data_IF_627580303396
#
_entry.id   IF_627580303396
#
_cell.length_a   1.000
_cell.length_b   1.000
_cell.length_c   1.000
_cell.angle_alpha   90.00
_cell.angle_beta   90.00
_cell.angle_gamma   90.00
#
_symmetry.space_group_name_H-M   'P 1'
#
loop_
_entity.id
_entity.type
_entity.pdbx_description
1 polymer ?
#
# COMPACT_ATOMS: atom_id res chain seq x y z
N UNK A 1 -19.99 5.59 26.22
CA UNK A 1 -18.35 5.17 26.11
C UNK A 1 -18.75 4.02 25.63
N UNK A 2 -18.24 3.53 24.11
CA UNK A 2 -18.43 2.00 23.70
C UNK A 2 -17.44 1.17 24.49
N UNK A 3 -17.36 -0.35 24.60
CA UNK A 3 -16.70 -0.90 25.42
C UNK A 3 -15.41 -1.38 24.70
N UNK A 4 -14.35 -1.58 25.03
CA UNK A 4 -12.93 -1.75 24.80
C UNK A 4 -12.67 -2.92 24.65
N UNK A 5 -12.15 -3.34 23.69
CA UNK A 5 -11.75 -5.05 24.12
C UNK A 5 -10.92 -5.33 25.06
N UNK A 6 -10.58 -6.78 24.93
CA UNK A 6 -9.62 -6.80 26.37
C UNK A 6 -8.07 -6.48 25.87
N UNK A 7 -7.16 -5.68 26.58
CA UNK A 7 -5.87 -5.14 26.40
C UNK A 7 -5.73 -3.75 25.76
N UNK A 8 -7.61 -3.38 25.12
CA UNK A 8 -7.47 -2.05 24.82
C UNK A 8 -7.40 -0.65 25.42
N UNK A 9 -6.89 0.22 26.07
CA UNK A 9 -6.69 1.43 26.64
C UNK A 9 -7.06 3.01 25.98
N UNK A 10 -8.04 3.31 26.04
CA UNK A 10 -8.22 4.68 25.50
C UNK A 10 -7.49 5.60 26.43
N UNK A 11 -6.81 6.58 25.69
CA UNK A 11 -6.18 8.04 26.24
C UNK A 11 -6.29 9.24 25.08
N UNK A 12 -5.91 10.54 25.80
CA UNK A 12 -6.10 11.71 25.19
C UNK A 12 -4.42 12.01 24.99
N UNK A 13 -4.88 12.46 23.91
CA UNK A 13 -3.15 13.03 23.33
C UNK A 13 -3.57 14.67 23.64
N UNK A 14 -2.89 14.72 24.11
CA UNK A 14 -2.52 16.34 24.82
C UNK A 14 -2.20 17.38 23.88
N UNK A 15 -1.93 16.81 22.47
CA UNK A 15 -0.90 17.57 21.63
C UNK A 15 -2.30 17.61 20.76
N UNK A 16 -2.92 16.82 20.17
CA UNK A 16 -3.95 17.11 19.33
C UNK A 16 -5.03 16.93 19.82
N UNK A 17 -5.65 17.40 21.04
CA UNK A 17 -6.64 16.68 22.15
C UNK A 17 -7.91 15.71 21.70
N UNK A 18 -7.07 14.97 20.81
CA UNK A 18 -8.05 13.43 20.37
C UNK A 18 -7.59 12.49 21.03
N UNK A 19 -8.83 11.79 21.30
CA UNK A 19 -8.60 10.26 21.70
C UNK A 19 -7.96 9.52 21.15
N UNK A 20 -7.21 8.35 21.27
CA UNK A 20 -6.18 7.60 20.55
C UNK A 20 -6.55 6.11 21.37
N UNK A 21 -6.70 4.90 20.73
CA UNK A 21 -6.31 3.63 21.44
C UNK A 21 -4.99 3.02 21.24
N UNK A 22 -4.82 2.70 22.48
CA UNK A 22 -3.79 1.62 22.64
C UNK A 22 -3.83 0.47 22.79
N UNK A 23 -3.37 -0.34 21.78
CA UNK A 23 -3.58 -1.82 22.06
C UNK A 23 -2.18 -2.55 22.64
N UNK A 24 -2.60 -2.96 23.96
CA UNK A 24 -1.42 -3.28 24.72
C UNK A 24 -0.95 -5.07 25.03
N UNK A 25 -2.13 -5.89 23.47
CA UNK A 25 -2.05 -7.19 23.26
C UNK A 25 -0.44 -6.91 21.51
N UNK A 26 -0.79 -6.07 21.06
CA UNK A 26 -0.08 -5.93 19.49
C UNK A 26 1.41 -4.63 19.83
N UNK A 27 1.24 -4.16 21.01
CA UNK A 27 2.14 -2.51 21.37
C UNK A 27 1.73 -2.12 20.16
N UNK A 28 1.13 -1.33 19.58
CA UNK A 28 0.18 -0.25 18.79
C UNK A 28 -0.65 0.74 19.09
N UNK A 29 -0.80 2.19 18.94
CA UNK A 29 -1.80 2.99 19.12
C UNK A 29 -2.35 3.00 17.77
N UNK A 30 -3.49 3.77 17.66
CA UNK A 30 -4.54 3.92 16.44
C UNK A 30 -5.64 4.96 17.41
N UNK A 31 -5.64 5.83 16.00
CA UNK A 31 -6.92 7.07 16.14
C UNK A 31 -8.33 6.38 16.51
N UNK A 32 -8.49 5.54 15.51
CA UNK A 32 -10.04 4.30 15.52
C UNK A 32 -9.99 3.79 16.62
N UNK A 33 -11.48 3.35 17.16
CA UNK A 33 -12.00 2.69 17.93
C UNK A 33 -11.83 1.34 17.37
N UNK A 34 -11.45 0.29 17.77
CA UNK A 34 -11.04 -0.88 17.70
C UNK A 34 -12.14 -1.48 16.81
N UNK A 35 -13.28 -1.60 17.65
CA UNK A 35 -14.53 -2.42 16.86
C UNK A 35 -15.66 -0.83 16.15
N UNK A 36 -15.76 0.23 16.58
CA UNK A 36 -16.52 0.98 15.88
C UNK A 36 -16.17 1.93 15.07
N UNK A 37 -14.54 1.68 14.48
CA UNK A 37 -13.80 2.22 13.52
C UNK A 37 -14.13 3.87 13.42
N UNK A 38 -14.38 4.44 14.82
CA UNK A 38 -15.09 6.26 14.72
C UNK A 38 -13.69 6.75 15.88
N UNK A 39 -13.29 7.77 15.29
CA UNK A 39 -12.36 8.58 15.86
C UNK A 39 -13.27 9.68 17.33
N UNK A 40 -12.31 9.13 18.37
CA UNK A 40 -13.60 9.92 19.18
C UNK A 40 -12.74 11.52 20.07
N UNK A 41 -13.01 12.45 19.88
CA UNK A 41 -12.66 14.05 20.15
C UNK A 41 -13.36 13.97 21.34
N UNK A 42 -12.78 14.27 22.61
CA UNK A 42 -13.49 14.79 23.51
C UNK A 42 -13.93 16.15 22.80
N UNK A 43 -15.93 16.21 23.02
CA UNK A 43 -16.14 17.53 22.47
C UNK A 43 -15.98 18.52 23.20
N UNK A 44 -15.56 19.29 21.96
CA UNK A 44 -14.65 20.69 22.64
C UNK A 44 -16.32 21.58 23.59
N UNK A 45 -16.10 22.34 24.68
CA UNK A 45 -16.93 22.32 25.78
C UNK A 45 -18.10 23.40 24.66
N UNK A 46 -19.25 23.15 24.43
CA UNK A 46 -19.69 24.00 24.21
C UNK A 46 -20.10 25.57 24.54
N UNK A 47 -19.00 26.29 24.23
CA UNK A 47 -19.21 27.76 24.43
C UNK A 47 -20.26 28.06 23.38
N UNK A 48 -21.44 28.57 23.88
CA UNK A 48 -22.62 29.25 23.01
C UNK A 48 -23.05 29.00 21.73
N UNK A 49 -23.57 27.77 21.54
CA UNK A 49 -24.89 28.27 21.04
C UNK A 49 -25.74 27.18 19.95
N UNK A 50 -26.60 26.82 20.83
CA UNK A 50 -27.49 25.52 19.46
C UNK A 50 -27.62 25.85 18.04
N UNK A 51 -26.88 24.50 17.36
CA UNK A 51 -27.50 23.79 16.73
C UNK A 51 -26.67 22.99 16.00
N UNK A 52 -26.91 21.60 16.56
CA UNK A 52 -26.18 20.61 16.15
C UNK A 52 -26.62 19.84 14.85
N UNK A 53 -26.35 20.94 13.93
CA UNK A 53 -26.14 19.81 12.60
C UNK A 53 -24.89 19.52 12.18
N UNK A 54 -24.53 18.24 12.58
CA UNK A 54 -23.93 17.34 11.68
C UNK A 54 -22.69 17.80 10.59
N UNK A 55 -22.27 18.84 11.38
CA UNK A 55 -20.21 18.36 10.75
C UNK A 55 -19.79 17.44 10.87
N UNK A 56 -19.87 16.75 9.70
CA UNK A 56 -19.00 15.55 9.44
C UNK A 56 -17.64 16.58 8.87
N UNK A 57 -16.94 16.88 9.84
CA UNK A 57 -15.64 17.18 10.06
C UNK A 57 -14.51 16.29 9.52
N UNK A 58 -13.96 16.04 7.81
CA UNK A 58 -13.14 15.23 8.12
C UNK A 58 -11.96 15.53 7.75
N UNK A 59 -11.57 14.78 9.08
CA UNK A 59 -9.91 15.54 9.20
C UNK A 59 -9.16 15.51 8.45
N UNK A 60 -7.71 16.25 8.30
CA UNK A 60 -6.88 16.11 6.88
C UNK A 60 -6.01 14.79 6.93
N UNK A 61 -6.07 14.10 8.36
CA UNK A 61 -5.52 13.09 8.79
C UNK A 61 -6.45 11.91 8.33
N UNK A 62 -7.84 11.75 8.17
CA UNK A 62 -9.06 10.97 7.50
C UNK A 62 -8.66 10.92 5.28
N UNK A 63 -8.65 12.41 5.50
CA UNK A 63 -8.36 12.43 4.34
C UNK A 63 -7.15 11.55 3.31
N UNK A 64 -5.86 11.57 4.51
CA UNK A 64 -4.49 11.26 3.61
C UNK A 64 -4.37 9.52 4.36
N UNK A 65 -5.11 9.29 5.19
CA UNK A 65 -5.32 7.92 5.54
C UNK A 65 -6.53 7.39 4.46
N UNK A 66 -7.40 8.03 3.99
CA UNK A 66 -8.27 7.09 2.69
C UNK A 66 -7.09 7.39 1.38
N UNK A 67 -6.25 8.62 0.96
CA UNK A 67 -5.65 8.31 -0.06
C UNK A 67 -4.61 7.48 -0.16
N UNK A 68 -3.65 7.26 1.04
CA UNK A 68 -2.71 6.54 1.55
C UNK A 68 -3.45 4.54 1.22
N UNK A 69 -4.83 4.73 1.56
CA UNK A 69 -5.72 3.39 1.14
C UNK A 69 -5.89 2.81 -0.32
N UNK A 70 -5.89 4.10 -0.92
CA UNK A 70 -6.69 3.94 -2.45
C UNK A 70 -5.16 3.73 -3.37
N UNK A 71 -4.09 5.35 -3.13
CA UNK A 71 -2.70 4.80 -3.78
C UNK A 71 -2.37 2.98 -3.99
N UNK A 72 -2.06 3.10 -2.52
CA UNK A 72 -1.58 1.01 -2.61
C UNK A 72 -3.43 0.21 -3.07
N UNK A 73 -3.92 0.72 -3.19
CA UNK A 73 -4.66 -0.36 -4.51
C UNK A 73 -4.69 0.28 -5.47
N UNK A 74 -4.61 1.26 -5.96
CA UNK A 74 -4.28 1.55 -7.32
C UNK A 74 -3.04 1.11 -7.92
N UNK A 75 -2.04 1.11 -7.32
CA UNK A 75 -0.46 0.22 -7.72
C UNK A 75 -0.75 -1.16 -7.86
N UNK A 76 -1.32 -1.77 -7.18
CA UNK A 76 -1.58 -3.32 -6.93
C UNK A 76 -2.66 -3.82 -8.48
N UNK A 77 -3.64 -2.40 -8.80
CA UNK A 77 -4.41 -2.76 -9.79
C UNK A 77 -3.64 -2.14 -10.78
N UNK A 78 -2.47 -1.93 -11.21
CA UNK A 78 -1.91 -1.19 -12.25
C UNK A 78 -0.91 -2.49 -12.25
N UNK A 79 -0.08 -3.06 -11.17
CA UNK A 79 0.50 -3.70 -11.21
C UNK A 79 0.16 -5.46 -11.87
N UNK A 80 -1.13 -5.91 -11.72
CA UNK A 80 -2.14 -7.11 -12.08
C UNK A 80 -2.47 -6.54 -13.63
N UNK A 81 -2.93 -5.57 -14.45
CA UNK A 81 -2.57 -5.45 -15.76
C UNK A 81 -1.88 -6.09 -16.38
N UNK A 82 -0.03 -5.66 -16.04
CA UNK A 82 0.72 -5.86 -16.57
C UNK A 82 0.90 -7.78 -16.39
N UNK A 83 0.66 -8.09 -15.58
CA UNK A 83 1.03 -9.33 -15.97
C UNK A 83 0.62 -10.15 -17.01
N UNK A 84 -0.77 -10.10 -17.72
CA UNK A 84 -1.02 -10.91 -19.05
C UNK A 84 0.17 -10.76 -19.66
N UNK A 85 0.94 -8.93 -19.90
CA UNK A 85 1.97 -8.69 -21.23
C UNK A 85 3.37 -9.29 -20.13
N UNK A 86 3.78 -9.58 -18.94
CA UNK A 86 4.85 -10.37 -18.39
C UNK A 86 4.73 -11.47 -19.13
N UNK A 87 3.62 -12.49 -19.26
CA UNK A 87 3.31 -13.87 -19.43
C UNK A 87 3.27 -14.16 -20.49
N UNK A 88 2.58 -13.19 -21.59
CA UNK A 88 3.35 -13.19 -23.00
C UNK A 88 4.41 -12.97 -23.72
N UNK A 89 5.21 -12.59 -22.73
CA UNK A 89 6.74 -11.79 -23.41
C UNK A 89 7.52 -12.73 -23.44
N UNK A 90 7.85 -12.45 -24.69
CA UNK A 90 9.03 -13.32 -25.83
C UNK A 90 10.07 -12.32 -25.91
N UNK A 91 10.70 -11.98 -25.20
CA UNK A 91 11.78 -10.88 -25.81
C UNK A 91 13.18 -10.96 -25.04
N UNK A 92 14.07 -9.97 -25.19
CA UNK A 92 15.52 -10.26 -24.28
C UNK A 92 15.19 -9.00 -23.27
N UNK A 93 16.40 -8.51 -22.47
CA UNK A 93 16.42 -7.36 -21.67
C UNK A 93 16.64 -6.25 -22.15
N UNK A 94 16.95 -6.27 -24.24
CA UNK A 94 17.91 -5.08 -24.33
C UNK A 94 16.44 -4.93 -25.45
N UNK A 95 15.31 -5.14 -24.98
CA UNK A 95 13.61 -5.00 -25.95
C UNK A 95 13.25 -3.95 -25.68
N UNK A 96 12.41 -3.24 -26.05
CA UNK A 96 11.87 -1.94 -25.70
C UNK A 96 10.22 -1.99 -24.52
N UNK A 97 9.90 -3.43 -25.54
CA UNK A 97 8.75 -3.76 -24.40
C UNK A 97 9.30 -4.44 -22.90
N UNK A 98 10.15 -4.89 -22.99
CA UNK A 98 11.02 -5.37 -21.69
C UNK A 98 11.31 -4.15 -20.94
N UNK A 99 11.87 -2.91 -21.03
CA UNK A 99 12.33 -1.67 -20.69
C UNK A 99 11.03 -1.23 -20.14
N UNK A 100 9.84 -0.82 -21.16
CA UNK A 100 8.56 -0.39 -21.05
C UNK A 100 8.44 -1.59 -19.23
N UNK A 101 8.11 -2.32 -19.84
CA UNK A 101 7.02 -3.22 -18.32
C UNK A 101 7.84 -3.06 -17.08
N UNK A 102 9.45 -3.03 -16.58
CA UNK A 102 10.60 -2.62 -16.19
C UNK A 102 10.40 -1.37 -15.68
N UNK A 103 10.25 -0.13 -16.12
CA UNK A 103 10.27 1.21 -15.67
C UNK A 103 9.00 1.20 -15.55
N UNK A 104 7.72 0.48 -15.77
CA UNK A 104 6.70 0.70 -14.69
C UNK A 104 6.61 -0.19 -13.69
N UNK A 105 7.06 -1.63 -13.48
CA UNK A 105 7.38 -1.72 -12.44
C UNK A 105 7.89 -1.13 -11.63
N UNK A 106 9.15 -0.60 -12.02
CA UNK A 106 10.25 -0.06 -10.89
C UNK A 106 9.25 1.54 -10.24
N UNK A 107 8.52 2.11 -10.96
CA UNK A 107 7.92 3.30 -11.02
C UNK A 107 6.52 2.87 -9.69
N UNK A 108 6.32 1.83 -10.07
CA UNK A 108 4.78 1.22 -9.31
C UNK A 108 5.61 0.93 -7.36
N UNK A 109 6.76 0.62 -7.59
CA UNK A 109 7.68 0.44 -5.91
C UNK A 109 7.59 1.63 -5.46
N UNK A 110 8.63 2.58 -6.39
CA UNK A 110 8.89 4.00 -5.94
C UNK A 110 7.13 4.56 -4.77
N UNK A 111 5.89 4.45 -6.24
CA UNK A 111 5.20 5.23 -5.68
C UNK A 111 4.49 3.94 -4.72
N UNK A 112 4.93 3.50 -3.77
CA UNK A 112 4.49 3.04 -2.80
C UNK A 112 5.68 3.41 -1.58
N UNK A 113 6.74 3.40 -2.02
CA UNK A 113 7.87 3.97 -1.15
C UNK A 113 7.36 5.11 -0.39
N UNK A 114 7.04 6.04 -1.70
CA UNK A 114 6.16 7.62 -0.93
C UNK A 114 5.01 7.41 -0.15
N UNK A 115 4.27 6.69 0.38
CA UNK A 115 3.46 6.59 1.12
C UNK A 115 3.75 6.69 2.57
N UNK A 116 3.79 7.85 3.28
CA UNK A 116 4.48 7.76 4.98
C UNK A 116 3.39 7.04 5.69
N UNK A 117 3.35 5.97 6.08
CA UNK A 117 2.05 5.00 7.31
C UNK A 117 2.68 6.05 8.27
N UNK A 118 1.47 6.64 9.07
CA UNK A 118 1.57 7.36 10.61
C UNK A 118 1.03 6.36 11.51
N UNK A 119 2.17 5.01 11.64
CA UNK A 119 2.04 3.65 12.60
C UNK A 119 0.98 2.66 11.91
N UNK A 120 0.34 2.78 10.82
CA UNK A 120 -0.90 1.95 10.86
C UNK A 120 -0.91 0.87 10.26
N UNK A 121 -1.15 -0.41 11.27
CA UNK A 121 -0.55 -2.03 10.61
C UNK A 121 -1.08 -2.29 8.90
N UNK A 122 -2.32 -1.98 8.79
CA UNK A 122 -3.01 -2.11 7.83
C UNK A 122 -2.82 -1.93 6.32
N UNK A 123 -2.33 -0.54 6.65
CA UNK A 123 -1.42 0.06 5.56
C UNK A 123 -0.43 -0.42 5.23
N UNK A 124 0.60 -0.62 6.36
CA UNK A 124 1.89 -1.08 6.09
C UNK A 124 2.04 -2.26 5.31
N UNK A 125 0.59 -3.35 5.77
CA UNK A 125 0.52 -5.10 5.91
C UNK A 125 0.35 -4.94 4.00
N UNK A 126 -0.85 -4.12 3.56
CA UNK A 126 -0.99 -3.65 2.34
C UNK A 126 0.03 -3.53 1.69
N UNK A 127 0.79 -2.48 1.40
CA UNK A 127 1.82 -2.25 0.96
C UNK A 127 2.91 -3.34 0.86
N UNK A 128 3.56 -3.78 1.90
CA UNK A 128 4.09 -5.61 2.00
C UNK A 128 3.77 -6.01 0.91
N UNK A 129 2.58 -6.45 0.70
CA UNK A 129 2.08 -7.20 0.26
C UNK A 129 2.05 -6.65 -1.60
N UNK A 130 1.49 -5.52 -1.87
CA UNK A 130 1.67 -5.16 -2.62
C UNK A 130 3.25 -4.97 -3.02
N UNK A 131 4.17 -4.56 -2.68
CA UNK A 131 5.94 -4.76 -3.06
C UNK A 131 6.20 -6.15 -3.77
N UNK A 132 5.51 -6.73 -2.69
CA UNK A 132 5.95 -8.33 -3.32
C UNK A 132 4.97 -8.48 -4.21
N UNK A 133 3.85 -8.40 -4.34
CA UNK A 133 3.50 -8.83 -5.88
C UNK A 133 3.88 -8.25 -7.13
N UNK A 134 4.80 -6.94 -6.65
CA UNK A 134 5.85 -6.24 -7.65
C UNK A 134 7.28 -7.13 -8.31
N UNK A 135 7.68 -7.22 -6.98
CA UNK A 135 8.86 -8.14 -7.24
C UNK A 135 9.30 -9.23 -7.64
N UNK A 136 7.56 -9.84 -7.24
CA UNK A 136 7.31 -11.55 -8.01
C UNK A 136 7.24 -11.59 -9.81
N UNK A 137 6.44 -10.22 -10.40
CA UNK A 137 6.36 -9.75 -11.61
C UNK A 137 7.38 -9.38 -12.27
N UNK A 138 8.71 -8.93 -11.52
CA UNK A 138 10.28 -8.06 -11.93
C UNK A 138 10.96 -9.93 -12.57
N UNK A 139 10.52 -10.51 -11.49
CA UNK A 139 11.38 -11.67 -11.76
C UNK A 139 11.38 -13.02 -12.22
N UNK A 140 9.87 -12.79 -12.98
CA UNK A 140 8.72 -13.46 -13.93
C UNK A 140 9.46 -12.99 -14.96
N UNK A 141 9.63 -11.44 -15.28
CA UNK A 141 9.73 -10.70 -16.68
C UNK A 141 10.98 -11.62 -17.04
N UNK A 142 12.26 -11.10 -15.80
CA UNK A 142 13.73 -11.35 -15.65
C UNK A 142 13.77 -12.86 -16.35
N UNK A 143 13.60 -13.67 -15.56
CA UNK A 143 13.32 -14.93 -16.03
C UNK A 143 13.04 -15.41 -17.51
N UNK A 144 12.19 -14.82 -17.51
CA UNK A 144 11.29 -14.99 -19.30
C UNK A 144 12.84 -14.18 -19.92
N UNK A 145 13.16 -12.90 -19.68
CA UNK A 145 14.75 -12.84 -20.90
C UNK A 145 15.29 -13.21 -20.74
N UNK A 146 15.77 -13.74 -19.75
CA UNK A 146 16.92 -15.03 -19.89
C UNK A 146 16.92 -16.08 -20.24
N UNK A 147 15.75 -16.36 -20.56
CA UNK A 147 15.37 -18.09 -21.25
C UNK A 147 15.31 -17.97 -22.92
N UNK A 148 14.84 -16.63 -23.13
CA UNK A 148 15.56 -16.17 -24.62
C UNK A 148 16.17 -16.02 -25.31
N UNK A 149 17.15 -15.29 -24.46
CA UNK A 149 18.70 -14.73 -24.49
C UNK A 149 19.23 -16.49 -24.99
N UNK A 150 19.67 -17.22 -24.14
CA UNK A 150 19.69 -18.67 -23.85
C UNK A 150 19.92 -19.55 -25.35
N UNK A 151 18.56 -19.26 -26.09
CA UNK A 151 18.08 -20.12 -27.31
C UNK A 151 18.47 -19.97 -28.32
N UNK A 152 18.70 -18.26 -28.46
CA UNK A 152 19.72 -17.37 -29.85
C UNK A 152 21.13 -17.99 -29.57
N UNK A 153 21.64 -18.33 -28.73
CA UNK A 153 23.16 -18.87 -28.38
C UNK A 153 23.69 -19.77 -28.95
N UNK A 154 22.58 -21.29 -28.78
CA UNK A 154 22.54 -22.23 -29.65
C UNK A 154 22.68 -22.90 -31.10
N UNK A 155 22.34 -22.15 -31.75
CA UNK A 155 22.57 -22.27 -33.48
C UNK A 155 23.46 -22.26 -34.25
N UNK A 156 24.71 -21.54 -33.54
CA UNK A 156 25.44 -21.05 -34.50
C UNK A 156 26.75 -22.01 -34.35
N UNK A 157 26.76 -23.79 -34.23
CA UNK A 157 27.55 -24.25 -34.66
C UNK A 157 27.54 -25.98 -34.66
N UNK A 158 27.17 -25.76 -35.98
CA UNK A 158 27.29 -26.86 -37.06
C UNK A 158 27.10 -26.43 -38.17
N UNK A 159 27.97 -26.37 -38.64
CA UNK A 159 28.23 -26.26 -40.20
C UNK A 159 29.96 -26.08 -40.56
N UNK A 160 30.28 -26.99 -39.98
CA UNK A 160 31.60 -27.27 -40.71
C UNK A 160 32.10 -28.96 -40.43
N UNK A 161 31.81 -29.87 -41.24
CA UNK A 161 32.61 -30.83 -42.11
C UNK A 161 31.98 -31.35 -43.28
#
# INVERSE_FOLDING_TARGET
MDPLPAGWEMRLDESTGRYYFVDHNSKSTQWRHPITQKVYQPAKTAYINGNAEEAIEQTEDDVKQTLSSKNVTDVVRRARLLQPEIDSFEGTQTDKEYLRLMETLERLTLELDAVEHHGQQDIRSMRGAAVREIQQLIGTLEARARKTSSTHKSTNSSESH
#
